data_IF_190573910326
#
_entry.id   IF_190573910326
#
_cell.length_a   1.000
_cell.length_b   1.000
_cell.length_c   1.000
_cell.angle_alpha   90.00
_cell.angle_beta   90.00
_cell.angle_gamma   90.00
#
_symmetry.space_group_name_H-M   'P 1'
#
loop_
_entity.id
_entity.type
_entity.pdbx_description
1 polymer ?
#
# COMPACT_ATOMS: atom_id res chain seq x y z
N UNK A 1 -1.66 14.19 29.29
CA UNK A 1 -0.54 15.32 28.94
C UNK A 1 0.69 14.57 28.56
N UNK A 2 1.75 14.46 27.59
CA UNK A 2 3.00 14.95 27.91
C UNK A 2 3.06 16.23 28.78
N UNK A 3 3.34 15.99 30.24
CA UNK A 3 4.02 17.81 30.80
C UNK A 3 5.02 18.10 30.21
N UNK A 4 5.40 19.26 30.06
CA UNK A 4 6.92 19.57 29.75
C UNK A 4 7.44 19.36 30.92
N UNK A 5 8.40 17.84 31.02
CA UNK A 5 9.32 17.64 32.37
C UNK A 5 9.22 16.25 32.50
N UNK A 6 8.94 15.67 33.49
CA UNK A 6 9.88 14.06 34.02
C UNK A 6 8.57 12.89 33.17
N UNK A 7 7.35 13.79 32.81
CA UNK A 7 6.72 12.86 32.36
C UNK A 7 5.80 12.69 31.17
N UNK A 8 7.12 13.49 30.13
CA UNK A 8 6.89 13.39 28.79
C UNK A 8 7.11 12.10 28.32
N UNK A 9 8.88 11.40 28.50
CA UNK A 9 8.87 10.04 28.14
C UNK A 9 7.69 9.17 28.62
N UNK A 10 6.65 9.27 29.64
CA UNK A 10 5.83 8.36 29.51
C UNK A 10 4.46 8.53 28.72
N UNK A 11 4.39 9.61 28.69
CA UNK A 11 3.28 10.04 27.49
C UNK A 11 3.21 9.98 26.06
N UNK A 12 4.59 10.15 25.47
CA UNK A 12 5.61 9.39 24.02
C UNK A 12 5.40 7.79 24.15
N UNK A 13 5.80 6.91 24.89
CA UNK A 13 5.47 5.91 25.51
C UNK A 13 3.80 5.99 25.26
N UNK A 14 2.77 6.30 25.83
CA UNK A 14 1.48 5.67 25.77
C UNK A 14 1.10 6.01 24.00
N UNK A 15 1.65 7.03 23.55
CA UNK A 15 1.03 7.77 22.23
C UNK A 15 1.83 5.93 21.37
N UNK A 16 3.34 5.60 21.68
CA UNK A 16 3.61 4.70 20.66
C UNK A 16 2.95 3.49 20.74
N UNK A 17 2.19 3.02 22.55
CA UNK A 17 1.71 1.93 22.30
C UNK A 17 -0.12 1.95 21.78
N UNK A 18 -0.55 2.99 21.46
CA UNK A 18 -1.77 3.46 20.74
C UNK A 18 -1.72 3.23 19.29
N UNK A 19 -0.66 3.50 19.06
CA UNK A 19 -0.17 3.44 17.53
C UNK A 19 0.21 2.27 17.35
N UNK A 20 0.81 1.14 18.24
CA UNK A 20 0.84 -0.20 17.68
C UNK A 20 -0.19 -1.01 17.85
N UNK A 21 -1.08 -0.38 18.68
CA UNK A 21 -2.70 -1.04 18.75
C UNK A 21 -3.55 -1.11 17.95
N UNK A 22 -3.74 0.23 17.60
CA UNK A 22 -4.42 0.72 16.48
C UNK A 22 -3.65 0.30 15.10
N UNK A 23 -2.37 0.41 14.94
CA UNK A 23 -1.89 -0.72 13.78
C UNK A 23 -2.38 -2.51 13.93
N UNK A 24 -2.30 -3.04 14.97
CA UNK A 24 -3.06 -4.32 15.45
C UNK A 24 -4.29 -4.45 14.92
N UNK A 25 -5.24 -3.26 15.43
CA UNK A 25 -6.41 -3.21 14.94
C UNK A 25 -7.06 -3.75 13.55
N UNK A 26 -5.91 -2.06 12.91
CA UNK A 26 -6.06 -1.97 11.62
C UNK A 26 -5.64 -3.21 10.69
N UNK A 27 -5.02 -4.21 11.12
CA UNK A 27 -4.30 -5.41 10.24
C UNK A 27 -5.87 -6.75 10.59
N UNK A 28 -6.26 -6.57 11.76
CA UNK A 28 -7.49 -7.63 12.27
C UNK A 28 -8.37 -7.39 10.90
N UNK A 29 -8.88 -6.08 11.15
CA UNK A 29 -9.71 -5.37 10.14
C UNK A 29 -9.83 -5.45 8.72
N UNK A 30 -8.39 -5.26 8.20
CA UNK A 30 -7.99 -6.03 6.53
C UNK A 30 -8.33 -7.44 6.64
N UNK A 31 -8.15 -8.19 7.75
CA UNK A 31 -8.84 -10.09 7.62
C UNK A 31 -10.07 -10.09 7.70
N UNK A 32 -11.00 -9.10 8.26
CA UNK A 32 -12.55 -9.24 8.05
C UNK A 32 -12.86 -9.50 9.88
N UNK A 33 -12.33 -9.21 10.74
CA UNK A 33 -11.94 -9.29 11.86
C UNK A 33 -13.54 -7.78 12.62
N UNK A 34 -15.08 -8.79 12.80
CA UNK A 34 -16.01 -7.81 13.05
C UNK A 34 -15.52 -7.28 14.30
N UNK A 35 -14.60 -7.23 15.29
CA UNK A 35 -14.39 -6.69 16.75
C UNK A 35 -13.49 -5.69 16.47
N UNK A 36 -12.68 -6.38 15.55
CA UNK A 36 -11.88 -5.30 15.68
C UNK A 36 -12.79 -3.76 14.97
N UNK A 37 -13.07 -3.81 13.94
CA UNK A 37 -13.52 -3.06 12.86
C UNK A 37 -14.91 -2.29 14.23
N UNK A 38 -15.03 -2.97 15.18
CA UNK A 38 -15.94 -2.58 16.07
C UNK A 38 -15.51 -1.77 17.44
N UNK A 39 -14.17 -2.09 17.35
CA UNK A 39 -12.80 -1.59 18.60
C UNK A 39 -12.58 -0.31 18.21
N UNK A 40 -12.46 -0.27 16.85
CA UNK A 40 -12.02 0.96 16.10
C UNK A 40 -12.94 2.41 16.37
N UNK A 41 -14.22 1.66 15.86
CA UNK A 41 -15.15 2.64 16.00
C UNK A 41 -15.59 3.14 17.51
N UNK A 42 -15.37 2.28 18.37
CA UNK A 42 -15.90 2.35 19.64
C UNK A 42 -14.76 3.42 20.62
N UNK A 43 -13.56 3.45 19.98
CA UNK A 43 -11.92 3.72 20.30
C UNK A 43 -12.80 5.50 19.88
N UNK A 44 -13.21 5.59 18.22
CA UNK A 44 -13.54 7.05 17.75
C UNK A 44 -14.19 7.72 18.38
N UNK A 45 -15.47 6.86 18.75
CA UNK A 45 -16.32 7.39 19.57
C UNK A 45 -16.23 7.88 20.74
N UNK A 46 -15.54 7.06 21.72
CA UNK A 46 -14.96 7.46 23.15
C UNK A 46 -14.41 8.64 22.97
N UNK A 47 -13.21 8.91 21.82
CA UNK A 47 -12.63 10.29 21.77
C UNK A 47 -13.42 11.17 21.70
N UNK A 48 -14.73 11.09 21.09
CA UNK A 48 -15.12 12.31 20.56
C UNK A 48 -15.87 12.80 21.90
N UNK A 49 -16.52 11.32 22.71
CA UNK A 49 -17.18 12.01 24.17
C UNK A 49 -16.32 13.06 25.03
N UNK A 50 -14.76 12.35 24.74
CA UNK A 50 -13.81 13.10 25.70
C UNK A 50 -13.71 14.74 25.42
N UNK A 51 -13.43 14.73 23.90
CA UNK A 51 -13.49 16.23 23.35
C UNK A 51 -14.97 16.81 24.27
N UNK A 52 -16.01 16.61 23.44
CA UNK A 52 -17.26 16.87 23.94
C UNK A 52 -17.40 17.00 25.71
N UNK A 53 -16.85 16.37 26.66
CA UNK A 53 -16.39 16.48 27.75
C UNK A 53 -14.99 17.68 28.32
N UNK A 54 -14.65 17.75 27.45
CA UNK A 54 -13.51 19.09 27.78
C UNK A 54 -12.20 18.20 27.88
N UNK A 55 -12.19 16.70 28.17
CA UNK A 55 -11.12 16.41 28.40
C UNK A 55 -10.12 16.15 27.65
N UNK A 56 -10.55 16.03 26.57
CA UNK A 56 -9.44 16.14 25.12
C UNK A 56 -9.10 17.43 24.70
N UNK A 57 -7.72 18.06 24.84
CA UNK A 57 -7.49 19.12 23.89
C UNK A 57 -7.67 19.44 22.57
N UNK A 58 -7.23 20.63 21.85
CA UNK A 58 -6.73 20.12 20.71
C UNK A 58 -5.14 20.14 20.29
N UNK A 59 -4.48 20.06 21.22
CA UNK A 59 -3.12 19.34 21.23
C UNK A 59 -3.13 17.62 20.85
N UNK A 60 -4.11 17.34 22.33
CA UNK A 60 -4.00 15.59 22.11
C UNK A 60 -5.17 15.06 21.31
N UNK A 61 -5.74 16.02 20.45
CA UNK A 61 -6.62 15.26 19.29
C UNK A 61 -5.70 15.45 17.96
N UNK A 62 -4.58 16.62 17.67
CA UNK A 62 -3.70 16.49 17.01
C UNK A 62 -3.04 14.71 17.33
N UNK A 63 -2.51 14.90 17.96
CA UNK A 63 -2.01 13.38 18.29
C UNK A 63 -2.17 12.07 18.29
N UNK A 64 -3.89 11.85 18.17
CA UNK A 64 -4.86 11.02 18.26
C UNK A 64 -4.87 10.62 16.69
N UNK A 65 -4.93 11.86 16.12
CA UNK A 65 -4.92 12.29 14.90
C UNK A 65 -3.84 11.42 14.04
N UNK A 66 -2.74 12.04 14.60
CA UNK A 66 -1.62 11.06 13.91
C UNK A 66 -1.25 10.16 14.35
N UNK A 67 -1.59 9.42 15.29
CA UNK A 67 -1.43 7.70 15.43
C UNK A 67 -2.85 7.14 14.54
N UNK A 68 -3.71 7.52 14.36
CA UNK A 68 -4.35 7.40 13.27
C UNK A 68 -3.95 7.30 12.05
N UNK A 69 -3.63 8.35 11.32
CA UNK A 69 -2.97 8.82 9.83
C UNK A 69 -1.87 7.72 9.87
N UNK A 70 -0.64 7.56 11.13
CA UNK A 70 0.11 6.51 10.99
C UNK A 70 -0.32 5.02 11.17
N UNK A 71 -0.90 4.81 11.60
CA UNK A 71 -1.89 3.41 11.57
C UNK A 71 -2.90 3.35 10.48
N UNK A 72 -2.90 3.53 9.56
CA UNK A 72 -3.90 3.95 8.15
C UNK A 72 -5.15 4.06 8.65
N UNK A 73 -5.54 3.96 9.72
CA UNK A 73 -7.21 4.07 10.17
C UNK A 73 -7.60 5.62 9.78
N UNK A 74 -8.85 5.55 8.99
CA UNK A 74 -9.52 6.82 8.58
C UNK A 74 -9.97 7.16 9.93
N UNK A 75 -10.28 8.32 9.81
CA UNK A 75 -11.07 9.50 10.91
C UNK A 75 -12.50 9.23 10.79
N UNK A 76 -13.54 8.73 11.80
CA UNK A 76 -14.89 8.74 11.46
C UNK A 76 -15.38 10.33 11.58
N UNK A 77 -16.37 10.04 10.74
CA UNK A 77 -17.34 11.73 10.39
C UNK A 77 -17.25 11.98 11.35
N UNK A 78 -17.69 11.95 12.87
CA UNK A 78 -18.23 12.35 14.34
C UNK A 78 -17.19 13.08 14.38
N UNK A 79 -15.71 11.75 14.54
CA UNK A 79 -14.44 12.58 14.67
C UNK A 79 -13.84 13.69 14.39
N UNK A 80 -13.87 13.87 12.27
CA UNK A 80 -13.96 14.52 11.95
C UNK A 80 -14.78 15.98 12.05
N UNK A 81 -16.11 15.67 12.29
CA UNK A 81 -16.94 17.10 12.81
C UNK A 81 -16.83 17.45 14.19
N UNK A 82 -15.89 16.49 15.18
CA UNK A 82 -15.77 17.34 16.35
C UNK A 82 -14.16 18.30 16.30
N UNK A 83 -13.21 17.48 15.25
CA UNK A 83 -11.95 18.10 14.64
C UNK A 83 -12.06 19.78 14.57
N UNK A 84 -12.86 19.59 13.43
CA UNK A 84 -13.12 20.91 13.31
C UNK A 84 -14.16 22.10 13.77
N UNK A 85 -14.34 21.87 14.93
CA UNK A 85 -15.06 22.69 15.97
C UNK A 85 -14.18 22.89 17.42
N UNK A 86 -12.80 22.77 17.15
CA UNK A 86 -11.80 23.02 18.30
C UNK A 86 -10.99 24.47 17.81
N UNK A 87 -11.18 25.42 18.56
CA UNK A 87 -10.11 26.43 17.63
C UNK A 87 -8.79 26.18 18.26
N UNK A 88 -8.31 26.53 16.86
CA UNK A 88 -6.36 26.66 16.69
C UNK A 88 -6.15 27.41 17.92
N UNK A 89 -4.79 26.69 18.34
CA UNK A 89 -4.54 27.32 19.47
C UNK A 89 -3.65 27.99 19.69
N UNK A 90 -4.14 29.79 19.62
CA UNK A 90 -3.14 30.94 18.95
C UNK A 90 -1.62 30.71 19.51
N UNK A 91 -1.51 29.74 20.41
CA UNK A 91 -0.23 30.15 21.10
C UNK A 91 0.68 29.18 20.86
N UNK A 92 0.77 28.26 19.88
CA UNK A 92 2.19 27.38 18.99
C UNK A 92 1.99 27.79 18.11
N UNK A 93 1.45 28.30 16.96
CA UNK A 93 1.95 28.50 15.84
C UNK A 93 1.61 29.92 15.34
N UNK A 94 2.41 31.01 15.01
CA UNK A 94 2.36 32.70 14.91
C UNK A 94 0.86 32.66 14.21
N UNK A 95 0.47 33.81 14.80
CA UNK A 95 -1.15 34.23 13.84
C UNK A 95 -1.76 33.24 12.48
N UNK A 96 -2.80 32.37 12.43
CA UNK A 96 -3.20 32.00 11.33
C UNK A 96 -3.23 32.99 10.63
N UNK A 97 -2.82 32.13 9.07
CA UNK A 97 -2.68 33.79 8.44
C UNK A 97 -4.16 34.27 8.15
N UNK A 98 -4.79 34.92 8.43
CA UNK A 98 -5.77 35.70 7.94
C UNK A 98 -6.20 35.54 6.42
N UNK A 99 -5.25 35.46 5.82
CA UNK A 99 -5.32 34.91 4.48
C UNK A 99 -4.80 33.46 3.73
N UNK A 100 -5.76 32.80 3.75
CA UNK A 100 -5.48 31.38 2.98
C UNK A 100 -3.95 31.74 1.91
N UNK A 101 -4.23 32.40 1.10
CA UNK A 101 -2.88 32.23 -0.17
C UNK A 101 -1.43 32.48 0.92
N UNK A 102 -1.46 33.22 1.90
CA UNK A 102 -0.05 33.75 2.66
C UNK A 102 0.24 32.26 3.42
N UNK A 103 -0.89 31.80 3.82
CA UNK A 103 -0.19 30.35 4.79
C UNK A 103 -0.07 29.21 3.31
N UNK A 104 -0.95 29.40 2.84
CA UNK A 104 -0.70 28.15 1.36
C UNK A 104 0.48 28.48 1.06
N UNK A 105 1.46 29.94 0.65
CA UNK A 105 2.50 30.08 0.44
C UNK A 105 4.04 30.18 1.28
N UNK A 106 3.43 29.92 2.65
CA UNK A 106 4.58 29.72 3.92
C UNK A 106 4.30 27.89 3.70
N UNK A 107 3.81 27.23 3.44
CA UNK A 107 4.10 25.65 3.41
C UNK A 107 4.48 25.24 1.76
N UNK A 108 4.37 25.97 1.17
CA UNK A 108 4.98 25.79 -0.04
C UNK A 108 6.59 25.84 0.14
N UNK A 109 6.82 27.51 0.86
CA UNK A 109 8.58 28.35 0.96
C UNK A 109 8.97 27.14 1.88
N UNK A 110 8.41 26.50 2.50
CA UNK A 110 9.09 25.21 3.61
C UNK A 110 9.49 23.84 2.95
N UNK A 111 8.49 23.57 1.75
CA UNK A 111 8.94 22.67 0.93
C UNK A 111 9.72 22.77 -0.24
N UNK A 112 9.82 24.26 -0.36
CA UNK A 112 11.33 24.82 -1.15
C UNK A 112 10.31 24.36 -2.38
N UNK A 113 8.93 24.67 -2.66
CA UNK A 113 8.15 24.46 -3.89
C UNK A 113 7.92 23.64 -4.40
N UNK A 114 8.49 21.98 -4.03
CA UNK A 114 8.25 20.90 -4.21
C UNK A 114 6.94 20.39 -3.84
N UNK A 115 5.59 20.00 -4.56
CA UNK A 115 4.58 19.96 -4.59
C UNK A 115 4.61 18.03 -3.92
N UNK A 116 5.24 17.35 -4.23
CA UNK A 116 4.91 16.40 -3.16
C UNK A 116 5.54 16.22 -1.59
N UNK A 117 6.06 16.93 -1.53
CA UNK A 117 6.45 17.05 0.05
C UNK A 117 5.70 17.80 0.68
N UNK A 118 4.94 18.85 -0.12
CA UNK A 118 3.50 19.86 0.35
C UNK A 118 2.54 18.73 0.55
N UNK A 119 2.20 18.16 -0.55
CA UNK A 119 0.99 17.18 -0.47
C UNK A 119 1.32 16.39 0.60
N UNK A 120 2.50 15.55 0.56
CA UNK A 120 2.57 15.38 2.32
C UNK A 120 2.03 15.54 3.15
N UNK A 121 2.90 16.88 3.61
CA UNK A 121 2.50 17.53 4.86
C UNK A 121 0.93 17.63 4.87
N UNK A 122 0.39 18.27 4.30
CA UNK A 122 -0.96 18.48 3.92
C UNK A 122 -2.21 17.23 4.03
N UNK A 123 -1.83 16.18 3.75
CA UNK A 123 -2.49 14.78 3.68
C UNK A 123 -2.34 14.40 5.52
N UNK A 124 -0.89 14.25 5.86
CA UNK A 124 -0.64 14.11 6.98
C UNK A 124 -1.59 14.97 8.27
N UNK A 125 -1.33 16.46 8.29
CA UNK A 125 -2.06 17.22 8.71
C UNK A 125 -3.93 17.73 8.68
N UNK A 126 -4.34 17.21 7.60
CA UNK A 126 -5.48 16.86 7.13
C UNK A 126 -5.87 15.55 7.44
N UNK A 127 -5.62 14.27 8.18
CA UNK A 127 -5.43 13.15 8.25
C UNK A 127 -7.19 13.17 8.77
N UNK A 128 -7.22 13.85 9.91
CA UNK A 128 -8.67 14.00 10.75
C UNK A 128 -9.68 14.77 9.92
N UNK A 129 -9.36 15.39 9.33
CA UNK A 129 -10.54 16.32 8.17
C UNK A 129 -11.51 15.91 7.70
N UNK A 130 -12.45 16.69 7.15
CA UNK A 130 -14.02 15.79 6.69
C UNK A 130 -13.52 15.91 5.39
N UNK A 131 -14.30 15.17 4.30
CA UNK A 131 -13.66 15.79 3.22
C UNK A 131 -14.24 16.60 2.49
N UNK A 132 -15.16 17.49 2.85
CA UNK A 132 -15.34 18.99 2.76
C UNK A 132 -14.24 19.98 2.83
N UNK A 133 -13.54 19.62 3.95
CA UNK A 133 -12.86 20.36 4.48
C UNK A 133 -11.43 20.29 3.49
N UNK A 134 -11.34 19.00 3.56
CA UNK A 134 -10.00 18.74 2.57
C UNK A 134 -10.52 19.14 0.82
N UNK A 135 -11.88 18.95 0.31
CA UNK A 135 -11.88 18.73 -1.13
C UNK A 135 -11.59 20.96 -1.07
N UNK A 136 -12.39 21.83 0.20
CA UNK A 136 -12.17 23.34 0.22
C UNK A 136 -10.72 23.26 0.20
N UNK A 137 -9.62 22.82 0.51
CA UNK A 137 -8.35 22.86 0.69
C UNK A 137 -7.60 22.75 -0.99
N UNK A 138 -8.10 21.30 -1.38
CA UNK A 138 -7.43 21.14 -2.94
C UNK A 138 -7.99 22.16 -3.41
N UNK A 139 -9.13 22.23 -3.48
CA UNK A 139 -9.99 23.35 -4.35
C UNK A 139 -8.95 25.07 -4.18
N UNK A 140 -8.71 25.30 -2.88
CA UNK A 140 -8.44 26.41 -2.77
C UNK A 140 -6.79 26.55 -3.39
N UNK A 141 -5.77 25.18 -3.38
CA UNK A 141 -4.62 25.40 -3.93
C UNK A 141 -4.52 25.36 -5.34
N UNK A 142 -5.14 24.99 -6.02
CA UNK A 142 -5.74 24.77 -7.46
C UNK A 142 -6.43 26.45 -8.09
N UNK A 143 -6.61 27.28 -7.41
CA UNK A 143 -7.44 28.59 -7.23
C UNK A 143 -6.75 29.56 -6.87
N UNK A 144 -5.76 29.41 -5.69
CA UNK A 144 -4.63 30.17 -5.46
C UNK A 144 -3.80 30.90 -6.10
N UNK A 145 -4.08 31.14 -7.24
CA UNK A 145 -3.26 31.66 -8.26
C UNK A 145 -1.45 31.46 -8.28
N UNK A 146 -1.38 30.29 -7.40
CA UNK A 146 0.37 30.39 -7.61
C UNK A 146 0.65 29.31 -8.02
N UNK A 147 1.60 28.98 -9.41
CA UNK A 147 2.27 27.94 -9.75
C UNK A 147 1.80 26.67 -9.29
N UNK A 148 2.78 26.62 -8.04
CA UNK A 148 3.35 25.60 -7.13
C UNK A 148 2.35 24.93 -6.53
N UNK A 149 1.23 25.76 -5.89
CA UNK A 149 -0.26 25.60 -5.03
C UNK A 149 -1.05 24.48 -6.52
N UNK A 150 -0.76 24.84 -7.24
CA UNK A 150 -1.82 24.41 -8.65
C UNK A 150 -1.08 22.97 -8.75
N UNK A 151 0.59 22.54 -8.39
CA UNK A 151 1.28 21.39 -8.74
C UNK A 151 0.85 20.38 -7.57
N UNK A 152 0.38 21.05 -6.38
CA UNK A 152 0.16 19.95 -5.10
C UNK A 152 -1.44 19.70 -5.00
N UNK A 153 -2.27 20.45 -5.92
CA UNK A 153 -3.65 20.09 -6.49
C UNK A 153 -3.83 19.57 -7.15
N UNK A 154 -2.87 19.24 -8.83
CA UNK A 154 -2.86 18.04 -9.03
C UNK A 154 -2.66 16.74 -8.50
N UNK A 155 -1.31 17.16 -7.39
CA UNK A 155 -1.46 15.68 -6.73
C UNK A 155 -2.75 15.62 -6.05
N UNK A 156 -3.56 15.83 -5.19
CA UNK A 156 -5.06 15.41 -4.76
C UNK A 156 -6.21 15.32 -5.84
N UNK A 157 -5.51 14.89 -7.15
CA UNK A 157 -6.24 13.87 -7.95
C UNK A 157 -5.98 12.55 -7.87
N UNK A 158 -5.23 12.04 -6.89
CA UNK A 158 -4.93 10.88 -6.42
C UNK A 158 -5.33 10.28 -4.81
N UNK A 159 -6.05 11.58 -4.34
CA UNK A 159 -6.70 11.44 -2.98
C UNK A 159 -7.61 10.43 -2.60
N UNK A 160 -7.33 9.54 -1.74
CA UNK A 160 -7.93 8.47 -1.44
C UNK A 160 -9.74 8.10 -1.66
N UNK A 161 -10.20 9.96 -1.39
CA UNK A 161 -11.31 10.24 -1.14
C UNK A 161 -11.96 10.58 -2.28
N UNK A 162 -13.16 9.89 -3.14
CA UNK A 162 -13.40 10.11 -4.40
C UNK A 162 -14.33 11.81 -4.34
N UNK A 163 -14.75 12.65 -3.13
CA UNK A 163 -15.50 13.98 -3.28
C UNK A 163 -14.09 14.46 -3.81
N UNK A 164 -13.00 14.78 -2.84
CA UNK A 164 -12.09 15.67 -2.99
C UNK A 164 -11.15 15.07 -4.67
N UNK A 165 -10.99 14.40 -4.84
CA UNK A 165 -10.67 13.86 -6.10
C UNK A 165 -11.96 14.73 -6.97
N UNK A 166 -12.66 14.73 -7.11
CA UNK A 166 -13.63 14.97 -8.04
C UNK A 166 -14.02 16.71 -7.92
N UNK A 167 -13.94 17.46 -6.65
CA UNK A 167 -13.87 18.94 -6.16
C UNK A 167 -12.41 19.22 -6.84
N UNK A 168 -11.25 19.05 -6.70
CA UNK A 168 -10.12 19.25 -7.62
C UNK A 168 -10.26 19.13 -9.07
N UNK A 169 -10.90 18.11 -9.69
CA UNK A 169 -11.02 17.92 -10.85
C UNK A 169 -11.36 19.37 -11.99
N UNK A 170 -12.50 19.41 -11.00
CA UNK A 170 -13.53 20.51 -11.33
C UNK A 170 -13.04 22.08 -11.32
N UNK A 171 -12.25 21.87 -10.14
CA UNK A 171 -11.79 23.55 -10.02
C UNK A 171 -10.65 23.43 -10.56
N UNK A 172 -9.60 22.41 -11.03
CA UNK A 172 -8.66 22.58 -12.30
C UNK A 172 -9.15 22.60 -13.27
N UNK A 173 -10.45 22.36 -14.27
CA UNK A 173 -10.62 22.32 -15.11
C UNK A 173 -11.25 24.17 -15.11
N UNK A 174 -11.31 25.10 -14.54
CA UNK A 174 -11.54 26.67 -14.34
C UNK A 174 -10.27 27.14 -14.57
N UNK A 175 -9.12 26.62 -14.05
CA UNK A 175 -7.56 27.30 -14.09
C UNK A 175 -6.79 26.14 -15.18
N UNK A 176 -7.59 25.65 -16.03
CA UNK A 176 -6.75 24.20 -16.76
C UNK A 176 -5.93 25.71 -17.66
N UNK A 177 -6.22 26.75 -18.61
CA UNK A 177 -5.44 27.66 -19.16
C UNK A 177 -3.83 27.99 -18.27
N UNK A 178 -3.96 27.86 -17.08
CA UNK A 178 -2.63 28.28 -16.02
C UNK A 178 -1.90 27.11 -16.20
N UNK A 179 -2.31 25.92 -16.34
CA UNK A 179 -1.38 24.75 -15.76
C UNK A 179 -0.25 24.90 -16.45
N UNK A 180 0.71 24.14 -15.87
CA UNK A 180 2.16 24.32 -17.06
C UNK A 180 2.46 22.82 -17.22
N UNK A 181 3.28 22.98 -17.84
CA UNK A 181 3.76 21.45 -18.95
C UNK A 181 3.75 20.18 -18.10
N UNK A 182 4.37 20.75 -16.79
CA UNK A 182 4.78 19.28 -15.92
C UNK A 182 2.88 18.83 -15.49
N UNK A 183 2.36 19.56 -15.09
CA UNK A 183 0.85 19.27 -14.54
C UNK A 183 0.04 19.32 -15.67
N UNK A 184 0.27 19.28 -16.78
CA UNK A 184 -0.58 18.32 -18.15
C UNK A 184 0.10 16.47 -18.40
N UNK A 185 1.59 16.64 -17.96
CA UNK A 185 2.36 15.41 -18.30
C UNK A 185 1.86 14.43 -17.08
N UNK A 186 1.53 15.17 -15.62
CA UNK A 186 1.10 14.00 -14.65
C UNK A 186 -0.08 13.92 -14.78
N UNK A 187 -1.16 14.81 -15.31
CA UNK A 187 -2.77 14.84 -15.47
C UNK A 187 -2.91 13.62 -16.46
N UNK A 188 -1.77 13.26 -17.88
CA UNK A 188 -1.75 12.40 -18.72
C UNK A 188 -1.66 11.07 -18.11
N UNK A 189 -0.92 10.70 -17.43
CA UNK A 189 -0.34 9.82 -16.49
C UNK A 189 -1.55 9.19 -15.68
N UNK A 190 -1.83 10.00 -14.75
CA UNK A 190 -3.22 9.93 -13.51
C UNK A 190 -4.77 9.23 -14.40
N UNK A 191 -4.99 10.04 -15.52
CA UNK A 191 -5.56 9.96 -15.79
C UNK A 191 -6.69 8.25 -15.95
N UNK A 192 -5.38 6.97 -16.49
CA UNK A 192 -5.95 6.08 -16.77
C UNK A 192 -5.47 4.83 -15.26
N UNK A 193 -4.91 6.34 -14.22
CA UNK A 193 -5.05 5.21 -13.16
C UNK A 193 -6.01 5.15 -12.14
N UNK A 194 -7.30 6.07 -12.36
CA UNK A 194 -8.80 6.43 -11.58
C UNK A 194 -9.53 5.65 -12.35
N UNK A 195 -10.80 5.21 -11.18
CA UNK A 195 -11.90 4.69 -11.90
C UNK A 195 -12.16 5.38 -12.99
N UNK A 196 -13.28 4.30 -14.17
CA UNK A 196 -13.12 5.24 -15.63
C UNK A 196 -14.67 5.73 -15.54
N UNK A 197 -15.30 6.48 -14.34
CA UNK A 197 -16.25 7.05 -14.31
C UNK A 197 -15.55 8.12 -13.81
N UNK A 198 -14.49 8.69 -13.37
CA UNK A 198 -14.05 9.86 -13.02
C UNK A 198 -12.76 10.59 -14.26
N UNK A 199 -12.72 9.25 -15.17
CA UNK A 199 -11.63 9.97 -16.41
C UNK A 199 -11.93 10.80 -17.32
N UNK A 200 -13.21 11.15 -17.36
CA UNK A 200 -13.58 12.27 -17.79
C UNK A 200 -13.88 13.89 -17.55
N UNK A 201 -13.64 13.91 -16.63
CA UNK A 201 -13.56 14.86 -15.81
C UNK A 201 -11.77 15.56 -15.92
N UNK A 202 -10.91 14.72 -15.49
CA UNK A 202 -9.96 14.47 -16.02
C UNK A 202 -9.23 15.24 -17.29
N UNK A 203 -9.85 14.22 -18.07
CA UNK A 203 -10.07 14.24 -19.35
C UNK A 203 -10.39 15.93 -20.03
N UNK A 204 -11.37 16.63 -19.41
CA UNK A 204 -11.80 17.48 -19.78
C UNK A 204 -10.65 18.39 -19.74
N UNK A 205 -10.08 18.76 -18.21
CA UNK A 205 -8.87 19.32 -18.05
C UNK A 205 -7.63 19.09 -19.09
N UNK A 206 -7.39 18.04 -19.29
CA UNK A 206 -6.03 18.23 -20.38
C UNK A 206 -6.71 18.85 -21.75
N UNK A 207 -7.86 18.65 -22.13
CA UNK A 207 -8.31 19.09 -23.53
C UNK A 207 -8.06 20.59 -23.25
N UNK A 208 -8.81 21.71 -22.35
CA UNK A 208 -8.98 22.74 -22.45
C UNK A 208 -7.52 23.62 -21.91
N UNK A 209 -6.51 22.52 -21.27
CA UNK A 209 -4.92 22.89 -21.10
C UNK A 209 -4.05 22.68 -22.54
N UNK A 210 -4.79 21.69 -23.41
CA UNK A 210 -4.02 21.76 -24.67
C UNK A 210 -4.87 23.07 -25.69
N UNK A 211 -5.87 23.29 -25.50
CA UNK A 211 -6.58 24.40 -26.21
C UNK A 211 -5.98 25.27 -25.98
N UNK A 212 -5.44 25.97 -24.96
CA UNK A 212 -4.64 27.13 -24.65
C UNK A 212 -3.38 27.24 -25.10
N UNK A 213 -3.55 26.20 -25.64
CA UNK A 213 -1.63 25.96 -26.22
C UNK A 213 -0.55 25.56 -24.91
N UNK A 214 -0.77 24.88 -24.20
CA UNK A 214 -0.24 24.17 -23.28
C UNK A 214 0.57 22.78 -23.94
N UNK A 215 1.62 22.67 -24.18
CA UNK A 215 2.09 21.70 -24.91
C UNK A 215 2.41 20.35 -23.21
N UNK A 216 2.42 19.19 -23.52
CA UNK A 216 2.89 18.09 -22.43
C UNK A 216 4.26 18.26 -22.11
N UNK A 217 4.95 18.50 -20.95
CA UNK A 217 6.40 18.28 -20.75
C UNK A 217 6.46 16.95 -21.16
N UNK A 218 7.71 16.51 -21.92
CA UNK A 218 8.37 14.74 -21.76
C UNK A 218 8.55 14.36 -20.73
N UNK A 219 8.97 12.95 -20.57
CA UNK A 219 9.44 12.56 -19.37
C UNK A 219 11.05 12.63 -19.11
N UNK A 220 11.62 12.53 -18.42
CA UNK A 220 13.05 12.34 -18.23
C UNK A 220 13.32 10.82 -18.27
N UNK A 221 14.32 10.81 -19.11
CA UNK A 221 14.52 9.30 -18.78
C UNK A 221 14.73 8.78 -17.71
N UNK A 222 14.31 8.33 -16.48
CA UNK A 222 14.85 8.11 -15.22
C UNK A 222 15.47 6.70 -15.73
N UNK A 223 15.93 6.40 -14.31
CA UNK A 223 17.42 5.64 -14.77
C UNK A 223 17.07 4.89 -13.41
N UNK A 224 17.53 3.55 -13.19
CA UNK A 224 17.67 2.22 -11.74
C UNK A 224 18.62 1.93 -12.25
N UNK A 225 19.22 1.71 -11.04
CA UNK A 225 20.66 0.86 -10.51
C UNK A 225 20.70 -0.17 -10.30
N UNK A 226 19.35 -0.33 -9.67
CA UNK A 226 19.11 -1.61 -8.69
C UNK A 226 17.35 -1.85 -8.43
N UNK A 227 17.27 -2.89 -8.60
CA UNK A 227 15.83 -3.34 -7.94
C UNK A 227 15.23 -4.40 -7.63
N UNK A 228 14.53 -4.29 -6.05
CA UNK A 228 15.07 -5.58 -5.24
C UNK A 228 13.47 -5.83 -4.78
N UNK A 229 13.08 -6.90 -4.88
CA UNK A 229 11.57 -7.10 -4.43
C UNK A 229 11.63 -7.80 -3.46
N UNK A 230 10.82 -8.12 -2.30
CA UNK A 230 10.77 -8.83 -1.39
C UNK A 230 9.40 -9.95 -1.86
N UNK A 231 9.72 -11.24 -1.36
CA UNK A 231 9.26 -12.42 -1.77
C UNK A 231 7.68 -11.87 -1.25
N UNK A 232 6.45 -12.67 -2.16
CA UNK A 232 4.70 -12.67 -1.60
C UNK A 232 4.69 -13.05 -0.80
N UNK A 233 3.71 -12.39 0.08
CA UNK A 233 3.29 -13.11 1.83
C UNK A 233 1.88 -13.47 1.80
N UNK A 234 1.32 -13.97 2.46
CA UNK A 234 0.53 -14.50 2.71
C UNK A 234 -0.62 -14.10 2.22
N UNK A 235 -0.77 -12.76 3.17
CA UNK A 235 -2.03 -10.97 2.30
C UNK A 235 -1.35 -10.95 0.89
N UNK A 236 -1.02 -11.58 0.09
CA UNK A 236 -0.66 -11.36 -1.14
C UNK A 236 0.35 -9.70 -1.48
N UNK A 237 0.84 -9.50 -0.41
CA UNK A 237 1.50 -8.68 -0.38
C UNK A 237 2.91 -8.58 -1.08
N UNK A 238 3.68 -7.58 -1.17
CA UNK A 238 5.18 -7.63 -1.93
C UNK A 238 5.31 -6.25 -2.19
N UNK A 239 6.48 -6.13 -1.57
CA UNK A 239 7.65 -4.91 -1.37
C UNK A 239 8.40 -4.40 -2.88
N UNK A 240 8.73 -3.47 -3.35
CA UNK A 240 9.90 -3.49 -3.88
C UNK A 240 10.73 -2.22 -3.63
N UNK A 241 12.00 -1.95 -3.80
CA UNK A 241 13.06 -1.14 -3.50
C UNK A 241 13.24 -1.01 -4.67
N UNK A 242 13.68 0.58 -4.61
CA UNK A 242 14.38 0.89 -6.04
C UNK A 242 15.40 1.81 -5.80
N UNK A 243 16.27 1.79 -6.21
CA UNK A 243 17.48 2.77 -6.34
C UNK A 243 17.87 2.99 -7.85
N UNK A 244 18.09 4.48 -7.64
CA UNK A 244 18.13 5.36 -9.02
C UNK A 244 19.25 6.82 -8.64
N UNK A 245 20.55 6.98 -9.85
CA UNK A 245 20.71 8.24 -9.47
C UNK A 245 20.26 9.24 -9.06
N UNK A 246 21.10 10.05 -7.92
CA UNK A 246 20.37 11.62 -7.96
C UNK A 246 21.55 12.41 -7.89
N UNK A 247 22.02 13.04 -8.98
CA UNK A 247 23.29 14.06 -9.18
C UNK A 247 24.77 12.74 -8.48
N UNK A 248 25.20 13.52 -7.79
CA UNK A 248 26.32 12.81 -6.88
C UNK A 248 25.97 11.97 -5.79
N UNK A 249 24.48 11.67 -5.61
CA UNK A 249 23.93 11.05 -4.55
C UNK A 249 23.10 9.97 -5.27
N UNK A 250 22.39 9.15 -4.51
CA UNK A 250 21.38 7.76 -4.75
C UNK A 250 20.26 8.45 -4.21
N UNK A 251 19.29 8.23 -4.43
CA UNK A 251 17.51 8.28 -4.04
C UNK A 251 17.02 6.27 -3.88
N UNK A 252 16.71 6.27 -3.14
CA UNK A 252 15.74 5.10 -2.66
C UNK A 252 14.04 5.94 -2.90
N UNK A 253 13.18 4.57 -3.64
CA UNK A 253 12.18 4.37 -4.08
C UNK A 253 11.54 2.93 -3.14
N UNK A 254 10.24 3.36 -2.90
CA UNK A 254 9.82 1.96 -2.60
C UNK A 254 8.23 2.09 -3.03
N UNK A 255 7.84 0.80 -3.48
CA UNK A 255 6.41 0.59 -4.05
C UNK A 255 5.85 -0.61 -3.00
N UNK A 256 4.74 -0.44 -2.60
CA UNK A 256 3.98 -1.78 -1.46
C UNK A 256 3.02 -1.49 -2.72
N UNK A 257 2.66 -3.38 -2.65
CA UNK A 257 1.21 -3.83 -3.18
C UNK A 257 0.84 -4.71 -2.30
N UNK A 258 -0.87 -5.06 -2.18
CA UNK A 258 -1.57 -5.79 -1.46
C UNK A 258 -2.98 -5.87 -2.07
N UNK A 259 -2.98 -6.61 -3.52
CA UNK A 259 -4.23 -6.32 -3.71
C UNK A 259 -4.71 -4.98 -4.39
N UNK A 260 -3.56 -4.33 -4.79
CA UNK A 260 -3.63 -2.89 -5.22
C UNK A 260 -2.44 -2.57 -5.05
N UNK A 261 -2.02 -0.94 -5.20
CA UNK A 261 -1.20 -0.32 -4.72
C UNK A 261 -1.25 -0.01 -3.27
N UNK A 262 -0.66 -0.40 -2.56
CA UNK A 262 -1.25 0.08 -1.23
C UNK A 262 -0.17 1.29 -0.67
N UNK A 263 0.70 1.68 -0.89
CA UNK A 263 1.77 2.84 -0.70
C UNK A 263 2.85 2.54 -1.41
N UNK A 264 3.44 4.21 -1.86
CA UNK A 264 4.70 4.13 -2.55
C UNK A 264 5.05 5.87 -2.37
N UNK A 265 6.92 5.57 -2.10
CA UNK A 265 6.86 6.85 -1.72
C UNK A 265 8.63 6.71 -1.98
N UNK A 266 9.47 8.41 -2.70
CA UNK A 266 10.37 8.00 -3.08
C UNK A 266 11.35 9.71 -2.04
N UNK A 267 12.43 8.69 -1.88
CA UNK A 267 13.20 9.67 -0.23
C UNK A 267 13.98 10.66 -0.58
N UNK A 268 14.62 11.95 -0.19
CA UNK A 268 15.23 12.78 -0.75
C UNK A 268 16.56 11.90 -0.87
N UNK A 269 17.56 12.71 -1.96
CA UNK A 269 18.90 12.16 -2.32
C UNK A 269 20.04 12.29 -1.30
N UNK A 270 20.33 10.55 -1.03
CA UNK A 270 21.65 10.06 0.52
C UNK A 270 22.71 9.64 -0.55
N UNK A 271 23.70 9.92 0.83
CA UNK A 271 24.71 8.82 -0.14
C UNK A 271 24.41 7.47 0.28
N UNK A 272 25.11 6.36 -0.77
CA UNK A 272 25.53 4.82 -0.38
C UNK A 272 25.57 4.53 0.64
N UNK A 273 25.60 4.53 1.60
CA UNK A 273 26.44 4.64 3.17
C UNK A 273 24.98 4.46 3.97
N UNK A 274 24.24 5.96 4.10
CA UNK A 274 23.24 5.80 4.45
C UNK A 274 21.87 5.06 4.17
N UNK A 275 22.03 5.08 2.48
CA UNK A 275 21.34 4.20 2.24
C UNK A 275 20.84 2.69 2.60
N UNK A 276 22.58 2.35 2.54
CA UNK A 276 22.79 0.95 3.25
C UNK A 276 22.68 0.71 4.57
N UNK A 277 23.08 2.12 5.23
CA UNK A 277 22.42 1.88 6.73
C UNK A 277 20.73 1.88 7.12
N UNK A 278 20.32 2.36 6.38
CA UNK A 278 19.00 2.38 6.43
C UNK A 278 18.21 1.08 6.15
N UNK A 279 18.57 0.52 4.86
CA UNK A 279 17.76 -0.85 4.37
C UNK A 279 18.65 -1.73 5.51
N UNK A 280 19.77 -1.76 6.31
CA UNK A 280 19.93 -2.69 7.66
C UNK A 280 18.89 -2.22 8.88
N UNK A 281 18.81 -1.00 9.01
CA UNK A 281 18.32 -0.61 10.13
C UNK A 281 16.19 -1.02 9.83
N UNK A 282 16.17 -1.15 8.74
CA UNK A 282 14.75 -1.23 8.14
C UNK A 282 14.64 -2.75 8.67
N UNK A 283 15.42 -3.86 9.33
CA UNK A 283 15.44 -4.74 9.66
C UNK A 283 14.31 -6.11 8.40
N UNK A 284 14.74 -5.76 7.28
CA UNK A 284 13.94 -7.01 6.31
C UNK A 284 13.61 -8.16 6.50
N UNK A 285 13.28 -8.38 7.73
CA UNK A 285 13.17 -10.45 7.72
C UNK A 285 12.62 -10.73 6.37
N UNK A 286 12.34 -10.37 6.18
CA UNK A 286 11.25 -11.21 4.18
C UNK A 286 12.16 -11.39 3.10
N UNK A 287 12.47 -12.56 3.15
CA UNK A 287 13.67 -12.68 2.17
C UNK A 287 13.31 -11.99 0.38
N UNK A 288 14.46 -11.45 0.57
CA UNK A 288 14.44 -10.26 -0.99
C UNK A 288 15.29 -10.84 -2.28
N UNK A 289 14.70 -10.44 -3.30
CA UNK A 289 15.51 -10.71 -4.68
C UNK A 289 15.56 -9.57 -5.34
N UNK A 290 17.22 -9.69 -6.74
CA UNK A 290 17.13 -8.45 -7.13
C UNK A 290 16.35 -9.41 -8.35
N UNK A 291 15.72 -8.04 -9.06
CA UNK A 291 14.37 -8.29 -10.07
C UNK A 291 14.79 -7.46 -11.56
N UNK A 292 13.97 -8.05 -12.44
CA UNK A 292 14.15 -7.24 -13.66
C UNK A 292 13.15 -5.94 -13.41
N UNK A 293 13.32 -4.86 -14.51
CA UNK A 293 12.88 -3.70 -14.75
C UNK A 293 11.47 -4.57 -15.65
N UNK A 294 11.18 -5.49 -16.38
CA UNK A 294 9.87 -6.01 -16.65
C UNK A 294 9.11 -6.52 -15.85
N UNK A 295 9.92 -7.18 -14.99
CA UNK A 295 8.95 -7.94 -13.99
C UNK A 295 8.35 -6.85 -13.04
N UNK A 296 9.29 -5.62 -12.15
CA UNK A 296 8.59 -4.90 -11.76
C UNK A 296 7.46 -3.70 -12.54
N UNK A 297 7.48 -3.56 -13.78
CA UNK A 297 6.44 -2.91 -14.25
C UNK A 297 5.28 -3.53 -14.69
N UNK A 298 5.64 -4.96 -14.75
CA UNK A 298 4.57 -5.61 -14.68
C UNK A 298 3.42 -6.02 -13.72
N UNK A 299 4.25 -6.18 -12.64
CA UNK A 299 3.35 -6.20 -11.55
C UNK A 299 3.01 -5.24 -11.28
N UNK A 300 3.37 -3.77 -11.01
CA UNK A 300 2.95 -2.26 -11.00
C UNK A 300 1.62 -2.47 -12.21
N UNK A 301 1.31 -2.55 -13.11
CA UNK A 301 0.49 -2.65 -13.84
C UNK A 301 -0.44 -3.80 -13.41
N UNK A 302 -0.23 -4.85 -12.75
CA UNK A 302 -1.48 -5.47 -12.70
C UNK A 302 -1.95 -5.28 -11.19
N UNK A 303 -0.77 -4.73 -10.05
CA UNK A 303 -1.79 -3.74 -9.17
C UNK A 303 -2.70 -2.28 -9.48
N UNK A 304 -1.85 -1.90 -10.63
CA UNK A 304 -2.60 -0.56 -10.76
C UNK A 304 -3.92 -1.31 -11.22
N UNK A 305 -4.29 -2.02 -12.18
CA UNK A 305 -5.54 -2.46 -12.75
C UNK A 305 -6.62 -2.88 -11.05
N UNK A 306 -5.57 -3.68 -10.14
CA UNK A 306 -6.84 -4.20 -9.03
C UNK A 306 -7.19 -3.08 -8.37
N UNK A 307 -6.42 -1.79 -8.06
CA UNK A 307 -6.61 -0.63 -7.65
C UNK A 307 -7.97 0.03 -7.69
N UNK A 308 -7.92 0.04 -9.77
CA UNK A 308 -9.13 0.74 -10.29
C UNK A 308 -10.22 -0.23 -10.34
N UNK A 309 -10.46 -1.70 -9.83
CA UNK A 309 -11.42 -2.50 -10.20
C UNK A 309 -11.96 -2.20 -8.49
N UNK A 310 -11.26 -1.63 -7.51
CA UNK A 310 -12.23 -2.05 -5.89
C UNK A 310 -12.04 -0.25 -5.90
N UNK A 311 -12.39 0.79 -6.97
CA UNK A 311 -12.90 2.12 -7.11
C UNK A 311 -11.85 2.84 -6.84
N UNK A 312 -10.21 2.18 -6.31
CA UNK A 312 -9.14 3.21 -5.75
C UNK A 312 -8.70 4.06 -6.77
N UNK A 313 -8.11 4.86 -6.00
CA UNK A 313 -6.64 5.47 -6.76
C UNK A 313 -5.49 5.07 -6.38
N UNK A 314 -3.94 4.86 -6.93
CA UNK A 314 -3.01 4.45 -6.32
C UNK A 314 -2.45 5.72 -5.22
N UNK A 315 -1.44 5.91 -4.55
CA UNK A 315 -1.11 6.98 -3.32
C UNK A 315 -0.27 7.69 -4.77
N UNK A 316 -0.22 9.24 -4.65
CA UNK A 316 0.48 10.31 -4.89
C UNK A 316 2.02 9.56 -5.33
N UNK A 317 2.80 8.70 -4.24
CA UNK A 317 4.13 8.54 -4.31
C UNK A 317 4.66 7.57 -5.15
N UNK A 318 3.22 6.93 -5.84
CA UNK A 318 3.28 6.20 -6.88
C UNK A 318 3.83 7.12 -7.81
N UNK A 319 3.46 8.42 -8.19
CA UNK A 319 3.64 9.06 -9.33
C UNK A 319 5.26 9.81 -9.02
N UNK A 320 5.44 10.06 -8.08
CA UNK A 320 6.76 10.37 -7.60
C UNK A 320 7.65 9.29 -8.26
N UNK A 321 7.73 8.46 -7.70
CA UNK A 321 8.02 7.16 -7.87
C UNK A 321 8.38 6.99 -9.78
N UNK A 322 6.86 6.94 -10.13
CA UNK A 322 7.38 7.05 -11.74
C UNK A 322 8.01 8.06 -12.20
N UNK A 323 7.79 9.32 -11.64
CA UNK A 323 9.10 10.51 -12.13
C UNK A 323 10.34 9.97 -12.05
N UNK A 324 10.77 9.87 -10.89
CA UNK A 324 11.57 9.38 -10.86
C UNK A 324 13.10 8.22 -11.59
N UNK A 325 11.99 7.30 -12.03
CA UNK A 325 12.64 5.73 -12.73
C UNK A 325 12.13 6.08 -13.85
N UNK A 326 11.44 6.79 -14.37
CA UNK A 326 10.85 6.84 -15.64
C UNK A 326 9.47 5.95 -16.26
N UNK A 327 8.67 5.89 -14.98
CA UNK A 327 7.46 5.23 -15.15
C UNK A 327 6.37 5.78 -16.40
N UNK A 328 6.77 6.07 -17.01
CA UNK A 328 6.02 6.48 -17.87
C UNK A 328 4.91 5.63 -18.63
N UNK A 329 5.26 4.16 -19.03
CA UNK A 329 4.14 3.55 -19.60
C UNK A 329 3.88 3.02 -18.62
N UNK A 330 3.75 2.85 -17.21
CA UNK A 330 2.74 2.24 -16.41
C UNK A 330 1.47 2.05 -16.75
N UNK A 331 0.90 1.65 -17.23
CA UNK A 331 -0.96 1.32 -17.36
C UNK A 331 -1.23 0.71 -16.57
N UNK A 332 -2.34 0.94 -16.09
CA UNK A 332 -3.67 -0.73 -15.64
C UNK A 332 -3.66 -1.36 -16.32
N UNK A 333 -3.19 -2.79 -16.36
CA UNK A 333 -3.40 -3.91 -16.99
C UNK A 333 -2.92 -5.44 -16.02
N UNK A 334 -4.43 -6.07 -16.76
CA UNK A 334 -4.53 -6.83 -15.32
C UNK A 334 -3.28 -8.40 -15.70
N UNK A 335 -2.01 -8.56 -15.16
CA UNK A 335 -1.67 -9.66 -15.22
C UNK A 335 -2.37 -11.18 -16.18
N UNK A 336 -2.31 -11.72 -17.70
CA UNK A 336 -2.71 -12.71 -17.72
C UNK A 336 -2.26 -13.71 -17.03
N UNK A 337 -3.32 -14.26 -16.00
CA UNK A 337 -2.84 -15.52 -14.99
C UNK A 337 -2.65 -17.20 -15.95
N UNK A 338 -3.78 -17.43 -16.14
CA UNK A 338 -3.36 -18.72 -17.49
C UNK A 338 -1.96 -18.65 -18.31
N UNK A 339 -2.08 -17.63 -18.96
CA UNK A 339 -0.61 -17.33 -20.17
C UNK A 339 0.80 -17.33 -19.80
N UNK A 340 0.46 -16.45 -18.11
CA UNK A 340 1.94 -16.24 -17.00
C UNK A 340 2.12 -18.11 -16.35
N UNK A 341 1.24 -18.42 -16.24
CA UNK A 341 0.95 -20.03 -15.44
C UNK A 341 1.78 -20.93 -16.82
N UNK A 342 0.92 -20.62 -18.10
CA UNK A 342 1.53 -21.75 -18.66
C UNK A 342 2.70 -21.64 -19.63
N UNK A 343 3.00 -20.23 -19.89
CA UNK A 343 4.59 -19.66 -19.74
C UNK A 343 5.52 -20.61 -18.87
N UNK A 344 5.29 -20.13 -17.58
CA UNK A 344 6.63 -21.27 -16.67
C UNK A 344 6.17 -22.70 -16.76
N UNK A 345 4.98 -23.12 -16.83
CA UNK A 345 4.58 -24.72 -17.29
C UNK A 345 5.78 -25.09 -18.27
N UNK A 346 6.00 -24.51 -19.62
CA UNK A 346 6.67 -24.67 -20.96
C UNK A 346 8.24 -24.86 -20.50
N UNK A 347 8.57 -24.06 -19.57
CA UNK A 347 10.47 -23.96 -19.23
C UNK A 347 10.72 -24.94 -18.08
N UNK A 348 9.56 -25.60 -17.46
CA UNK A 348 9.49 -26.90 -16.95
C UNK A 348 9.93 -27.73 -17.35
N UNK A 349 11.33 -28.69 -16.77
CA UNK A 349 12.19 -29.86 -17.37
C UNK A 349 10.39 -30.99 -18.02
N UNK A 350 10.35 -32.00 -18.73
CA UNK A 350 9.63 -32.83 -19.39
C UNK A 350 9.56 -33.86 -17.99
N UNK A 351 10.40 -33.76 -17.63
CA UNK A 351 10.70 -35.38 -16.89
C UNK A 351 9.82 -35.04 -15.39
N UNK A 352 9.92 -33.77 -15.18
CA UNK A 352 9.45 -33.41 -13.56
C UNK A 352 7.38 -33.09 -13.83
N UNK A 353 7.47 -33.37 -15.35
CA UNK A 353 5.96 -33.43 -15.76
C UNK A 353 5.88 -34.95 -15.77
N UNK A 354 6.19 -35.73 -15.36
CA UNK A 354 5.79 -37.10 -15.80
C UNK A 354 4.80 -37.65 -14.55
N UNK A 355 3.90 -38.61 -14.73
CA UNK A 355 2.71 -38.51 -13.79
C UNK A 355 3.44 -38.87 -11.82
N UNK A 356 4.60 -39.96 -12.39
CA UNK A 356 5.39 -40.27 -11.04
C UNK A 356 6.33 -38.79 -10.48
N UNK A 357 6.92 -38.31 -11.06
CA UNK A 357 7.17 -37.39 -10.53
C UNK A 357 6.64 -35.70 -10.05
N UNK A 358 6.08 -36.07 -10.59
CA UNK A 358 4.38 -34.72 -10.65
C UNK A 358 3.77 -35.38 -9.30
N UNK A 359 3.51 -36.40 -8.93
CA UNK A 359 2.88 -37.05 -7.59
C UNK A 359 3.92 -36.35 -6.69
N UNK A 360 4.66 -37.13 -6.90
CA UNK A 360 5.72 -36.30 -5.67
C UNK A 360 6.35 -35.23 -5.48
N UNK A 361 6.73 -34.43 -6.84
CA UNK A 361 7.10 -32.85 -6.34
C UNK A 361 5.47 -32.17 -5.83
N UNK A 362 4.54 -32.64 -5.97
CA UNK A 362 3.10 -32.34 -5.02
C UNK A 362 3.39 -32.71 -3.80
N UNK A 363 3.37 -33.92 -3.49
CA UNK A 363 3.48 -34.30 -1.97
C UNK A 363 4.61 -33.73 -1.37
N UNK A 364 5.95 -33.49 -1.75
CA UNK A 364 7.12 -33.06 -1.05
C UNK A 364 7.46 -31.56 -1.12
N UNK A 365 6.12 -30.44 -1.76
CA UNK A 365 6.17 -28.89 -1.74
C UNK A 365 6.73 -28.41 -0.24
N UNK A 366 6.08 -28.86 0.81
CA UNK A 366 6.35 -28.59 2.17
C UNK A 366 7.99 -28.76 2.55
N UNK A 367 8.65 -29.73 1.73
CA UNK A 367 10.06 -29.89 2.12
C UNK A 367 10.88 -29.02 1.51
N UNK A 368 10.60 -27.99 0.40
CA UNK A 368 11.17 -26.95 -0.26
C UNK A 368 11.50 -26.23 0.88
N UNK A 369 12.95 -26.08 0.75
CA UNK A 369 14.13 -25.20 1.75
C UNK A 369 14.24 -23.91 1.49
N UNK A 370 14.34 -23.65 0.25
CA UNK A 370 14.26 -22.10 0.07
C UNK A 370 12.99 -21.33 -0.22
N UNK A 371 11.42 -22.07 0.42
CA UNK A 371 10.12 -21.56 0.24
C UNK A 371 10.26 -21.80 2.11
N UNK A 372 11.17 -22.17 2.87
CA UNK A 372 11.14 -22.10 4.11
C UNK A 372 10.79 -20.71 5.46
N UNK A 373 11.34 -20.05 4.10
CA UNK A 373 11.48 -18.05 4.85
C UNK A 373 10.38 -17.77 4.67
N UNK A 374 10.29 -17.81 2.89
CA UNK A 374 8.56 -17.22 2.44
C UNK A 374 7.63 -17.54 3.14
N UNK A 375 7.28 -18.74 2.73
CA UNK A 375 5.79 -19.18 3.15
C UNK A 375 5.82 -18.95 4.96
N UNK A 376 6.70 -18.59 5.85
CA UNK A 376 6.21 -18.20 7.26
C UNK A 376 5.25 -17.32 6.93
N UNK A 377 4.89 -16.47 6.70
CA UNK A 377 3.92 -15.39 6.61
C UNK A 377 2.48 -16.10 5.68
N UNK A 378 2.44 -17.85 5.36
CA UNK A 378 1.73 -18.03 5.10
C UNK A 378 0.47 -19.10 5.18
N UNK A 379 -0.49 -18.32 6.06
CA UNK A 379 -1.30 -18.74 6.57
C UNK A 379 -3.00 -18.13 6.38
N UNK A 380 -3.90 -18.94 6.89
CA UNK A 380 -5.23 -18.51 6.69
C UNK A 380 -5.47 -17.81 7.83
N UNK A 381 -6.31 -16.22 7.95
CA UNK A 381 -6.30 -15.41 8.96
C UNK A 381 -7.51 -15.08 8.79
N UNK A 382 -9.10 -15.59 9.32
CA UNK A 382 -10.09 -14.84 8.64
C UNK A 382 -11.31 -15.31 9.84
N UNK A 383 -12.19 -14.66 10.67
CA UNK A 383 -12.74 -15.06 12.01
C UNK A 383 -13.57 -16.87 11.73
N UNK A 384 -14.02 -16.95 10.19
CA UNK A 384 -14.40 -18.44 10.46
C UNK A 384 -13.46 -19.48 10.63
N UNK A 385 -11.62 -19.04 10.49
CA UNK A 385 -10.48 -19.66 10.36
C UNK A 385 -10.67 -20.58 11.97
N UNK A 386 -10.31 -18.87 12.53
CA UNK A 386 -9.90 -18.61 13.70
C UNK A 386 -11.17 -19.08 14.99
N UNK A 387 -12.34 -19.37 14.45
CA UNK A 387 -13.75 -20.05 15.32
C UNK A 387 -13.34 -20.99 15.25
N UNK A 388 -13.04 -21.91 14.17
CA UNK A 388 -13.00 -23.33 14.04
C UNK A 388 -11.53 -24.14 14.56
N UNK A 389 -10.45 -23.33 14.58
CA UNK A 389 -9.22 -23.78 15.48
C UNK A 389 -9.70 -23.88 16.44
N UNK A 390 -10.44 -22.91 17.58
CA UNK A 390 -10.92 -22.20 18.64
C UNK A 390 -11.46 -23.39 19.29
N UNK A 391 -13.00 -23.79 18.30
CA UNK A 391 -13.60 -25.04 18.53
C UNK A 391 -13.11 -26.32 18.48
N UNK A 392 -11.86 -26.66 17.55
CA UNK A 392 -11.23 -27.66 18.40
C UNK A 392 -10.26 -27.95 19.40
N UNK A 393 -9.89 -26.84 20.24
CA UNK A 393 -8.94 -27.10 21.21
C UNK A 393 -9.19 -28.05 21.51
N UNK A 394 -8.19 -29.15 21.55
CA UNK A 394 -7.84 -30.17 22.57
C UNK A 394 -8.23 -31.83 21.59
N UNK A 395 -8.59 -31.39 20.14
CA UNK A 395 -8.94 -32.26 18.65
C UNK A 395 -7.57 -32.43 18.06
N UNK A 396 -7.25 -33.91 17.53
CA UNK A 396 -6.42 -34.00 16.96
C UNK A 396 -6.14 -33.49 15.69
N UNK A 397 -4.96 -32.96 16.17
CA UNK A 397 -3.88 -31.48 15.00
C UNK A 397 -4.28 -32.39 13.17
N UNK A 398 -4.30 -33.01 13.11
CA UNK A 398 -4.30 -33.72 11.47
C UNK A 398 -5.30 -33.65 11.58
N UNK A 399 -6.33 -34.04 12.15
CA UNK A 399 -7.81 -33.86 11.50
C UNK A 399 -8.26 -32.17 11.78
N UNK A 400 -7.80 -31.92 12.24
CA UNK A 400 -8.31 -30.39 11.97
C UNK A 400 -7.67 -29.99 10.60
N UNK A 401 -6.15 -30.53 10.92
CA UNK A 401 -5.74 -29.68 9.43
C UNK A 401 -6.18 -30.23 8.03
N UNK A 402 -7.07 -31.28 8.15
CA UNK A 402 -7.77 -32.29 6.62
C UNK A 402 -9.27 -31.29 6.97
N UNK A 403 -9.50 -30.94 7.85
CA UNK A 403 -11.12 -30.34 7.80
C UNK A 403 -10.25 -28.80 7.49
N UNK A 404 -9.73 -28.15 7.37
CA UNK A 404 -9.12 -26.79 7.19
C UNK A 404 -8.72 -27.06 5.86
N UNK A 405 -8.25 -27.66 5.18
CA UNK A 405 -7.90 -27.92 4.01
C UNK A 405 -9.23 -28.50 3.06
N UNK A 406 -9.98 -28.62 3.48
CA UNK A 406 -11.06 -29.64 2.85
C UNK A 406 -12.14 -28.19 2.59
N UNK A 407 -12.45 -27.64 3.85
CA UNK A 407 -13.31 -26.72 4.10
C UNK A 407 -13.46 -25.41 4.02
N UNK A 408 -12.26 -25.18 4.01
CA UNK A 408 -11.54 -23.72 3.53
C UNK A 408 -10.26 -23.25 2.62
N UNK A 409 -9.29 -23.59 2.63
CA UNK A 409 -8.47 -23.62 1.90
C UNK A 409 -8.36 -23.88 0.56
N UNK A 410 -9.50 -25.46 0.19
CA UNK A 410 -9.83 -25.29 -0.95
C UNK A 410 -11.06 -24.50 -1.58
N UNK A 411 -11.91 -23.43 -0.64
CA UNK A 411 -12.78 -22.23 -1.29
C UNK A 411 -11.45 -20.93 -1.76
N UNK A 412 -10.39 -20.93 -1.31
CA UNK A 412 -9.47 -19.85 -1.39
C UNK A 412 -8.47 -20.40 -2.12
N UNK A 413 -9.09 -21.22 -3.00
CA UNK A 413 -7.72 -22.72 -3.84
C UNK A 413 -7.11 -21.21 -5.08
N UNK A 414 -8.03 -20.17 -5.22
CA UNK A 414 -7.89 -19.13 -6.32
C UNK A 414 -6.82 -18.37 -5.86
N UNK A 415 -6.73 -18.01 -4.74
CA UNK A 415 -5.91 -17.17 -3.85
C UNK A 415 -4.68 -17.48 -3.49
N UNK A 416 -4.62 -18.90 -3.31
CA UNK A 416 -3.36 -19.96 -2.90
C UNK A 416 -2.19 -19.92 -4.24
N UNK A 417 -3.35 -20.34 -5.59
CA UNK A 417 -2.57 -19.99 -6.58
C UNK A 417 -2.08 -19.00 -7.49
N UNK A 418 -2.71 -17.67 -7.13
CA UNK A 418 -2.32 -16.56 -7.34
C UNK A 418 -0.91 -16.33 -6.55
N UNK A 419 -0.76 -16.18 -5.46
CA UNK A 419 0.18 -16.21 -4.03
C UNK A 419 1.07 -17.41 -4.70
N UNK A 420 1.05 -18.09 -4.64
CA UNK A 420 2.12 -19.35 -5.78
C UNK A 420 2.77 -19.51 -6.48
N UNK A 421 1.51 -18.36 -8.18
CA UNK A 421 2.13 -18.44 -9.06
C UNK A 421 3.13 -16.75 -8.85
N UNK A 422 3.02 -16.12 -8.07
CA UNK A 422 3.72 -14.64 -8.36
C UNK A 422 4.97 -15.22 -7.72
N UNK A 423 5.17 -15.93 -6.06
CA UNK A 423 5.93 -16.14 -5.96
C UNK A 423 7.10 -16.82 -7.08
N UNK A 424 6.45 -18.48 -7.93
CA UNK A 424 7.28 -18.55 -8.89
C UNK A 424 7.62 -17.66 -9.88
N UNK A 425 7.66 -16.70 -10.29
CA UNK A 425 7.90 -15.69 -10.84
C UNK A 425 8.83 -15.03 -10.19
N UNK A 426 8.60 -14.69 -9.11
CA UNK A 426 9.23 -13.82 -8.57
C UNK A 426 10.77 -14.77 -8.39
N UNK A 427 10.87 -16.17 -7.88
CA UNK A 427 11.82 -16.89 -7.96
C UNK A 427 12.62 -16.95 -9.03
N UNK A 428 11.69 -17.10 -10.54
CA UNK A 428 12.40 -17.14 -11.72
C UNK A 428 13.22 -15.85 -11.96
N UNK A 429 13.53 -14.86 -11.41
CA UNK A 429 14.41 -13.40 -11.48
C UNK A 429 15.67 -13.79 -10.88
N UNK A 430 15.77 -15.15 -10.07
CA UNK A 430 17.05 -15.02 -9.49
C UNK A 430 17.92 -15.72 -10.90
N UNK A 431 19.30 -15.74 -10.73
CA UNK A 431 20.37 -15.91 -11.76
C UNK A 431 19.87 -17.64 -11.70
N UNK A 432 19.94 -18.29 -12.72
CA UNK A 432 20.04 -19.65 -13.03
C UNK A 432 21.17 -20.33 -11.93
N UNK A 433 21.96 -20.01 -11.48
CA UNK A 433 23.42 -20.55 -10.33
C UNK A 433 22.04 -20.78 -8.99
N UNK A 434 21.34 -19.74 -8.58
CA UNK A 434 20.52 -20.13 -7.72
C UNK A 434 19.50 -21.36 -7.26
N UNK A 435 19.51 -21.81 -8.02
CA UNK A 435 18.84 -23.06 -8.10
C UNK A 435 17.13 -22.93 -7.15
N UNK A 436 16.76 -22.07 -7.53
CA UNK A 436 15.52 -21.68 -6.73
C UNK A 436 14.07 -23.00 -7.32
N UNK A 437 13.70 -23.30 -5.84
CA UNK A 437 12.28 -24.07 -6.03
C UNK A 437 11.33 -23.37 -6.93
N UNK A 438 11.12 -22.53 -7.91
CA UNK A 438 10.16 -22.08 -8.68
C UNK A 438 9.63 -22.91 -9.98
N UNK A 439 10.20 -24.12 -10.34
CA UNK A 439 9.83 -24.55 -11.38
C UNK A 439 8.64 -25.96 -10.31
N UNK A 440 9.00 -26.24 -9.48
CA UNK A 440 7.79 -26.99 -8.48
C UNK A 440 6.91 -25.82 -7.68
N UNK A 441 7.14 -24.84 -7.37
CA UNK A 441 5.84 -23.90 -7.61
C UNK A 441 5.09 -23.56 -8.78
N UNK A 442 5.49 -23.90 -9.89
CA UNK A 442 4.63 -23.18 -11.02
C UNK A 442 3.93 -24.92 -10.78
N UNK A 443 4.33 -25.90 -10.63
CA UNK A 443 3.56 -27.31 -10.70
C UNK A 443 2.78 -27.46 -9.57
N UNK A 444 2.78 -26.72 -8.83
CA UNK A 444 1.47 -26.34 -7.40
C UNK A 444 0.43 -25.74 -7.45
N UNK A 445 1.12 -24.39 -7.91
CA UNK A 445 0.27 -23.47 -8.82
C UNK A 445 -0.88 -23.89 -10.11
N UNK A 446 -0.23 -24.67 -11.04
CA UNK A 446 -0.85 -25.81 -11.99
C UNK A 446 -1.50 -26.31 -11.22
N UNK A 447 -1.37 -27.09 -10.21
CA UNK A 447 -2.47 -27.87 -9.45
C UNK A 447 -3.69 -27.76 -9.30
N UNK A 448 -3.07 -26.48 -8.35
CA UNK A 448 -4.41 -25.48 -7.40
C UNK A 448 -5.16 -25.06 -8.84
N UNK A 449 -4.49 -24.67 -9.58
CA UNK A 449 -5.54 -23.93 -11.07
C UNK A 449 -6.22 -25.33 -11.35
N UNK A 450 -5.59 -26.45 -11.73
CA UNK A 450 -6.31 -27.68 -12.66
C UNK A 450 -7.72 -28.00 -11.49
N UNK A 451 -7.60 -27.42 -10.37
CA UNK A 451 -8.79 -28.22 -9.51
C UNK A 451 -8.16 -29.39 -8.54
N UNK A 452 -7.14 -30.09 -8.91
CA UNK A 452 -6.20 -30.68 -7.88
C UNK A 452 -6.57 -31.25 -6.19
N UNK A 453 -7.03 -32.43 -5.60
CA UNK A 453 -7.66 -32.22 -4.32
C UNK A 453 -6.19 -31.65 -3.27
N UNK A 454 -6.60 -30.44 -2.85
CA UNK A 454 -5.34 -29.93 -1.92
C UNK A 454 -5.36 -31.02 -1.19
N UNK A 455 -5.70 -31.48 -0.78
CA UNK A 455 -4.91 -32.83 0.56
C UNK A 455 -3.25 -33.42 0.17
N UNK A 456 -3.50 -33.78 -1.60
CA UNK A 456 -2.66 -34.22 -2.09
C UNK A 456 -1.21 -33.28 -2.00
N UNK A 457 -1.85 -32.09 -1.96
CA UNK A 457 -0.58 -30.87 -1.99
C UNK A 457 0.33 -30.98 -0.52
N UNK A 458 1.44 -30.52 -0.64
CA UNK A 458 2.32 -31.05 0.78
C UNK A 458 1.81 -29.79 0.99
N UNK A 459 2.55 -28.75 0.72
CA UNK A 459 2.84 -26.94 0.84
C UNK A 459 0.89 -26.66 1.51
N UNK A 460 0.05 -26.96 0.64
CA UNK A 460 -1.57 -26.63 1.33
C UNK A 460 -1.33 -27.24 2.60
N UNK A 461 -0.88 -28.25 2.93
CA UNK A 461 -0.65 -29.51 3.67
C UNK A 461 -0.01 -28.18 5.08
N UNK A 462 1.12 -27.62 4.98
CA UNK A 462 1.80 -27.20 6.03
C UNK A 462 1.16 -26.35 6.09
N UNK A 463 0.62 -25.08 5.18
CA UNK A 463 -0.38 -23.62 5.18
C UNK A 463 -1.39 -24.20 6.25
N UNK A 464 -2.14 -25.40 5.66
CA UNK A 464 -3.11 -25.56 6.93
C UNK A 464 -2.55 -25.83 8.10
N UNK A 465 -1.38 -26.60 8.49
CA UNK A 465 -1.08 -26.82 9.90
C UNK A 465 0.07 -25.42 10.73
N UNK A 466 0.37 -24.56 9.92
CA UNK A 466 0.76 -23.36 10.37
C UNK A 466 -0.41 -22.43 10.56
N UNK A 467 -1.41 -22.21 10.37
CA UNK A 467 -2.96 -21.53 10.58
C UNK A 467 -3.22 -21.96 11.87
N UNK A 468 -3.14 -23.60 11.88
CA UNK A 468 -3.57 -23.83 13.60
C UNK A 468 -2.27 -23.53 14.32
N UNK A 469 -1.28 -23.59 14.27
CA UNK A 469 -0.24 -22.92 15.34
C UNK A 469 0.11 -21.61 15.43
N UNK A 470 -0.41 -20.44 14.37
CA UNK A 470 -0.27 -18.89 14.59
C UNK A 470 -1.76 -18.93 15.63
N UNK A 471 -2.89 -19.44 15.13
CA UNK A 471 -3.84 -18.45 15.50
C UNK A 471 -4.30 -19.80 17.12
N UNK A 472 -3.89 -20.90 17.27
CA UNK A 472 -3.58 -21.13 18.46
C UNK A 472 -2.62 -20.36 19.43
N UNK A 473 -1.01 -19.82 18.87
CA UNK A 473 -0.64 -18.90 20.05
C UNK A 473 -1.03 -17.51 19.97
N UNK A 474 -1.87 -17.13 18.88
CA UNK A 474 -2.62 -15.63 19.37
C UNK A 474 -3.77 -15.80 20.39
N UNK A 475 -4.37 -16.92 20.47
CA UNK A 475 -5.44 -17.54 21.50
C UNK A 475 -4.28 -17.32 22.77
N UNK A 476 -3.60 -17.29 23.13
CA UNK A 476 -2.99 -17.49 24.33
C UNK A 476 -2.13 -16.08 24.83
N UNK A 477 -2.27 -14.92 24.06
CA UNK A 477 -2.09 -13.51 24.19
C UNK A 477 -3.16 -12.79 24.58
#
# INVERSE_FOLDING_TARGET
MPPAGQDEPLAIGYLFLLQRLLEHLRYRTDRGYPDAAKLIADFQADVVAQIEAGNVDGRMLAFVGEALHQSKIPASPELAAVSARQPVDPDEDGPLPTDVRAGLAGILKACDGDPFLAVGLLIESGHAMPAETGSAVAVGLALAGIPEARGVAVLFLLDPNSTVRRAVAGALAQVAASLTPTDVRRLIAMRNWRPENERAEVGAVIRKARAAGIDCEPWEAGSIEAIVATAVDGAAAQGFLLISPAGRKKRISSVLTKGGIADAWSGEPESRRQIETSLAAAGMDTPTLAVSRSYLDRIVAHELALSIEKREAPPFGLLQVAETIGGVDWQPARMAFGETLAGLIAEVPKAMCEPATLASVLRKSNELAELKAVAQSWFEDDPQVAQAVERARGRDRAKLATYLLQSIIARHRDRWADIVLRTALWMREAPPEADLCWRELAIVAKALVDGRDVTEIGLMRDIALRTIAVLRSAGRM
#
